data_IF_846837334027
#
_entry.id   IF_846837334027
#
_cell.length_a   1.000
_cell.length_b   1.000
_cell.length_c   1.000
_cell.angle_alpha   90.00
_cell.angle_beta   90.00
_cell.angle_gamma   90.00
#
_symmetry.space_group_name_H-M   'P 1'
#
loop_
_entity.id
_entity.type
_entity.pdbx_description
1 polymer ?
#
# COMPACT_ATOMS: atom_id res chain seq x y z
N UNK A 1 -39.64 -19.43 -3.09
CA UNK A 1 -39.21 -21.17 -2.49
C UNK A 1 -37.58 -21.09 -3.33
N UNK A 2 -38.19 -20.76 -4.97
CA UNK A 2 -37.57 -21.40 -5.97
C UNK A 2 -35.51 -20.98 -5.23
N UNK A 3 -35.26 -19.55 -5.05
CA UNK A 3 -34.04 -19.04 -4.47
C UNK A 3 -33.40 -19.32 -3.59
N UNK A 4 -34.14 -20.07 -2.48
CA UNK A 4 -33.88 -20.71 -1.40
C UNK A 4 -33.47 -22.11 -1.66
N UNK A 5 -33.87 -22.78 -2.49
CA UNK A 5 -33.24 -24.35 -3.30
C UNK A 5 -32.24 -23.73 -4.27
N UNK A 6 -31.77 -23.12 -4.68
CA UNK A 6 -31.02 -22.45 -5.34
C UNK A 6 -29.97 -22.50 -4.76
N UNK A 7 -29.70 -21.39 -3.72
CA UNK A 7 -29.08 -21.36 -2.14
C UNK A 7 -28.69 -22.36 -1.72
N UNK A 8 -29.29 -23.15 -1.43
CA UNK A 8 -29.18 -24.56 -0.76
C UNK A 8 -28.22 -25.56 -1.67
N UNK A 9 -28.71 -25.58 -2.90
CA UNK A 9 -27.99 -26.36 -3.84
C UNK A 9 -26.39 -25.77 -4.34
N UNK A 10 -26.59 -24.65 -4.20
CA UNK A 10 -24.77 -24.11 -4.34
C UNK A 10 -24.08 -24.38 -3.30
N UNK A 11 -24.48 -24.61 -2.04
CA UNK A 11 -23.76 -24.27 -0.68
C UNK A 11 -23.18 -25.93 -0.65
N UNK A 12 -24.44 -27.07 -1.20
CA UNK A 12 -24.52 -28.47 -1.33
C UNK A 12 -23.14 -28.84 -2.07
N UNK A 13 -22.85 -27.98 -3.11
CA UNK A 13 -21.99 -27.88 -4.51
C UNK A 13 -20.30 -27.45 -3.95
N UNK A 14 -20.36 -26.10 -3.23
CA UNK A 14 -19.15 -25.65 -2.02
C UNK A 14 -18.70 -26.63 -0.94
N UNK A 15 -19.61 -27.65 -0.29
CA UNK A 15 -19.55 -28.56 0.08
C UNK A 15 -18.64 -29.42 -0.36
N UNK A 16 -19.15 -29.84 -1.54
CA UNK A 16 -18.38 -31.39 -2.40
C UNK A 16 -17.01 -30.43 -3.01
N UNK A 17 -17.12 -29.43 -3.39
CA UNK A 17 -15.89 -28.92 -3.52
C UNK A 17 -14.71 -28.69 -2.31
N UNK A 18 -15.24 -28.37 -1.44
CA UNK A 18 -14.62 -28.49 -0.36
C UNK A 18 -13.96 -30.13 0.64
N UNK A 19 -15.19 -30.69 0.31
CA UNK A 19 -14.50 -32.02 0.97
C UNK A 19 -13.29 -32.76 0.02
N UNK A 20 -13.76 -32.60 -1.65
CA UNK A 20 -12.95 -33.24 -2.37
C UNK A 20 -11.30 -32.10 -2.29
N UNK A 21 -11.12 -30.88 -2.10
CA UNK A 21 -10.04 -30.23 -1.51
C UNK A 21 -9.63 -30.78 -0.54
N UNK A 22 -10.12 -31.12 0.61
CA UNK A 22 -9.68 -31.46 1.62
C UNK A 22 -8.89 -33.09 1.60
N UNK A 23 -9.32 -33.68 0.86
CA UNK A 23 -9.03 -35.31 0.79
C UNK A 23 -7.53 -34.77 -0.17
N UNK A 24 -7.69 -34.54 -1.31
CA UNK A 24 -6.89 -34.11 -2.42
C UNK A 24 -5.73 -33.37 -1.09
N UNK A 25 -5.78 -32.33 -0.32
CA UNK A 25 -4.73 -31.97 0.40
C UNK A 25 -4.16 -32.93 1.35
N UNK A 26 -4.80 -33.32 1.85
CA UNK A 26 -4.75 -34.39 2.95
C UNK A 26 -3.44 -35.75 2.25
N UNK A 27 -3.78 -36.32 1.24
CA UNK A 27 -3.42 -36.91 0.54
C UNK A 27 -1.63 -36.82 0.11
N UNK A 28 -1.74 -35.95 -0.15
CA UNK A 28 -0.86 -34.29 -0.79
C UNK A 28 0.42 -34.40 0.83
N UNK A 29 -0.32 -33.81 1.57
CA UNK A 29 0.18 -33.33 2.67
C UNK A 29 0.67 -34.76 3.62
N UNK A 30 0.40 -35.67 3.46
CA UNK A 30 0.47 -37.46 4.22
C UNK A 30 1.69 -37.71 3.43
N UNK A 31 1.35 -37.83 1.77
CA UNK A 31 3.05 -37.98 1.12
C UNK A 31 3.86 -36.54 1.16
N UNK A 32 3.89 -36.07 2.10
CA UNK A 32 4.94 -34.81 1.82
C UNK A 32 5.64 -34.74 3.65
N UNK A 33 4.57 -35.71 4.40
CA UNK A 33 5.12 -35.59 5.74
C UNK A 33 5.42 -37.18 6.18
N UNK A 34 5.28 -38.23 4.98
CA UNK A 34 5.88 -39.52 5.03
C UNK A 34 7.33 -39.32 4.84
N UNK A 35 7.38 -38.29 4.29
CA UNK A 35 8.96 -37.86 4.22
C UNK A 35 9.97 -37.31 5.14
N UNK A 36 9.34 -36.83 6.38
CA UNK A 36 9.67 -36.07 7.45
C UNK A 36 10.06 -36.99 8.37
N UNK A 37 11.38 -37.53 9.01
CA UNK A 37 11.45 -38.72 9.52
C UNK A 37 11.52 -38.36 10.75
N UNK A 38 11.04 -37.36 11.94
CA UNK A 38 11.82 -37.01 13.18
C UNK A 38 10.45 -36.43 14.07
N UNK A 39 9.25 -36.24 13.06
CA UNK A 39 7.71 -35.98 14.02
C UNK A 39 7.25 -36.98 14.43
N UNK A 40 6.42 -36.83 15.91
CA UNK A 40 5.44 -38.04 16.24
C UNK A 40 3.83 -37.74 15.60
N UNK A 41 3.16 -38.42 15.13
CA UNK A 41 1.70 -38.24 14.40
C UNK A 41 1.17 -37.18 15.01
N UNK A 42 1.03 -36.85 17.04
CA UNK A 42 0.20 -36.19 17.16
C UNK A 42 0.78 -34.78 16.71
N UNK A 43 1.71 -34.60 16.68
CA UNK A 43 2.54 -32.75 15.97
C UNK A 43 2.65 -32.89 14.05
N UNK A 44 2.26 -33.93 13.44
CA UNK A 44 1.88 -33.97 12.60
C UNK A 44 0.47 -33.45 11.77
N UNK A 45 -0.45 -34.36 12.55
CA UNK A 45 -2.17 -34.25 12.72
C UNK A 45 -2.03 -32.45 13.33
N UNK A 46 -1.51 -32.28 14.38
CA UNK A 46 -1.42 -30.48 14.90
C UNK A 46 -1.27 -29.66 14.11
N UNK A 47 -0.18 -29.74 13.24
CA UNK A 47 0.72 -28.89 11.73
C UNK A 47 -0.68 -28.82 10.48
N UNK A 48 -1.16 -29.73 10.37
CA UNK A 48 -1.76 -29.93 9.51
C UNK A 48 -3.13 -29.64 9.25
N UNK A 49 -3.88 -29.76 11.30
CA UNK A 49 -5.05 -28.78 11.53
C UNK A 49 -4.52 -26.89 11.35
N UNK A 50 -3.53 -26.84 11.88
CA UNK A 50 -3.49 -25.57 12.03
C UNK A 50 -3.02 -24.79 10.59
N UNK A 51 -2.44 -25.49 9.13
CA UNK A 51 -2.19 -25.22 7.86
C UNK A 51 -4.00 -25.40 7.30
N UNK A 52 -4.69 -26.15 7.70
CA UNK A 52 -6.12 -26.15 7.48
C UNK A 52 -6.81 -24.94 7.68
N UNK A 53 -6.73 -24.44 9.32
CA UNK A 53 -7.19 -23.29 10.11
C UNK A 53 -6.59 -21.98 8.71
N UNK A 54 -5.48 -21.92 8.57
CA UNK A 54 -4.72 -20.69 7.75
C UNK A 54 -5.47 -20.65 6.74
N UNK A 55 -5.43 -21.87 5.70
CA UNK A 55 -6.40 -21.94 4.48
C UNK A 55 -7.70 -21.70 4.47
N UNK A 56 -8.86 -21.87 5.59
CA UNK A 56 -10.19 -21.31 5.69
C UNK A 56 -10.13 -20.00 6.25
N UNK A 57 -9.34 -19.99 7.30
CA UNK A 57 -9.23 -18.41 7.09
C UNK A 57 -9.32 -17.38 6.09
N UNK A 58 -7.94 -17.87 5.62
CA UNK A 58 -7.28 -16.86 4.09
C UNK A 58 -8.28 -16.94 3.57
N UNK A 59 -9.28 -18.16 2.91
CA UNK A 59 -10.34 -18.20 2.33
C UNK A 59 -11.75 -17.25 2.41
N UNK A 60 -12.01 -17.06 4.00
CA UNK A 60 -12.96 -16.45 4.66
C UNK A 60 -12.68 -15.01 4.38
N UNK A 61 -11.78 -14.82 4.83
CA UNK A 61 -11.57 -13.47 4.65
C UNK A 61 -11.34 -12.77 3.48
N UNK A 62 -11.07 -13.42 2.52
CA UNK A 62 -11.06 -13.02 0.85
C UNK A 62 -12.60 -13.15 0.15
N UNK A 63 -13.26 -13.95 0.99
CA UNK A 63 -14.94 -13.80 0.86
C UNK A 63 -15.62 -12.64 1.13
N UNK A 64 -15.09 -12.39 2.34
CA UNK A 64 -15.99 -11.11 3.36
C UNK A 64 -15.53 -10.04 3.16
N UNK A 65 -14.30 -9.67 2.34
CA UNK A 65 -13.57 -8.15 1.45
C UNK A 65 -14.21 -7.94 0.56
N UNK A 66 -14.69 -9.13 -0.37
CA UNK A 66 -15.64 -9.10 -2.22
C UNK A 66 -17.04 -8.76 -1.02
N UNK A 67 -17.40 -9.00 -0.21
CA UNK A 67 -18.89 -8.63 0.17
C UNK A 67 -19.26 -7.56 0.65
N UNK A 68 -17.82 -6.98 1.57
CA UNK A 68 -17.76 -5.67 2.43
C UNK A 68 -18.31 -4.79 0.80
N UNK A 69 -17.78 -5.05 -0.07
CA UNK A 69 -18.02 -3.87 -1.18
C UNK A 69 -19.08 -3.83 -1.61
N UNK A 70 -20.21 -4.42 -1.67
CA UNK A 70 -21.80 -4.16 -1.84
C UNK A 70 -22.63 -3.67 -0.69
N UNK A 71 -22.51 -3.47 0.38
CA UNK A 71 -23.11 -2.80 1.27
C UNK A 71 -22.25 -1.55 1.85
N UNK A 72 -23.01 -0.24 0.73
CA UNK A 72 -23.61 1.22 1.48
C UNK A 72 -24.66 1.43 1.86
N UNK A 73 -24.60 0.73 3.42
CA UNK A 73 -25.57 1.64 4.38
C UNK A 73 -25.15 1.13 6.05
N UNK A 74 -25.51 2.69 6.36
CA UNK A 74 -25.14 2.58 7.66
C UNK A 74 -25.86 1.26 8.90
N UNK A 75 -25.00 0.71 9.13
CA UNK A 75 -25.46 -0.38 10.81
C UNK A 75 -24.60 0.21 11.56
N UNK A 76 -25.15 -0.04 12.97
CA UNK A 76 -24.32 0.13 14.07
C UNK A 76 -23.24 -0.57 14.14
N UNK A 77 -21.98 -0.70 14.45
CA UNK A 77 -21.35 -1.43 14.42
C UNK A 77 -21.27 -1.85 16.04
N UNK A 78 -21.38 -3.54 15.67
CA UNK A 78 -21.41 -4.36 16.24
C UNK A 78 -19.68 -4.39 17.14
N UNK A 79 -19.49 -3.85 18.32
CA UNK A 79 -18.54 -4.40 19.43
C UNK A 79 -17.60 -5.55 19.09
N UNK A 80 -18.08 -6.48 18.30
CA UNK A 80 -17.36 -8.01 18.72
C UNK A 80 -17.70 -8.42 17.40
N UNK A 81 -16.92 -7.80 16.49
CA UNK A 81 -16.43 -8.81 15.02
C UNK A 81 -15.49 -9.47 15.06
N UNK A 82 -15.22 -10.83 15.46
CA UNK A 82 -14.39 -11.96 15.36
C UNK A 82 -13.03 -11.62 14.13
N UNK A 83 -14.04 -11.38 12.87
CA UNK A 83 -13.62 -11.13 11.82
C UNK A 83 -12.68 -9.65 11.20
N UNK A 84 -12.48 -8.51 12.28
CA UNK A 84 -11.76 -7.49 12.57
C UNK A 84 -10.71 -7.86 12.68
N UNK A 85 -9.98 -8.68 13.42
CA UNK A 85 -8.51 -8.82 14.07
C UNK A 85 -7.83 -9.77 12.83
N UNK A 86 -8.71 -10.57 12.54
CA UNK A 86 -8.23 -11.84 10.96
C UNK A 86 -8.48 -10.73 9.91
N UNK A 87 -9.20 -9.70 9.74
CA UNK A 87 -8.61 -8.72 9.13
C UNK A 87 -7.47 -7.77 8.93
N UNK A 88 -7.05 -7.56 10.52
CA UNK A 88 -6.08 -6.68 10.64
C UNK A 88 -4.58 -7.34 10.38
N UNK A 89 -4.60 -8.50 10.73
CA UNK A 89 -3.27 -9.80 10.42
C UNK A 89 -2.93 -10.18 9.30
N UNK A 90 -3.84 -10.42 8.08
CA UNK A 90 -3.38 -10.76 6.64
C UNK A 90 -3.98 -9.80 5.42
N UNK A 91 -4.98 -8.47 6.11
CA UNK A 91 -5.01 -7.32 5.33
C UNK A 91 -3.69 -6.32 5.38
N UNK A 92 -3.30 -6.48 4.41
CA UNK A 92 -1.83 -5.31 3.63
C UNK A 92 -2.19 -4.41 4.75
N UNK A 93 -1.38 -3.70 5.07
CA UNK A 93 -1.01 -2.44 5.71
C UNK A 93 -1.37 -1.40 4.73
N UNK A 94 -3.21 -1.36 4.73
CA UNK A 94 -3.29 0.11 3.82
C UNK A 94 -3.11 1.10 4.43
N UNK A 95 -2.06 2.16 3.69
CA UNK A 95 -1.55 3.17 4.18
C UNK A 95 -2.81 4.24 3.28
N UNK A 96 -2.95 5.05 4.26
CA UNK A 96 -4.35 6.36 4.06
C UNK A 96 -3.15 7.39 3.17
N UNK A 97 -3.94 8.43 2.30
CA UNK A 97 -3.18 9.14 2.17
C UNK A 97 -2.93 10.54 3.00
N UNK A 98 -1.65 11.27 3.32
CA UNK A 98 -1.40 11.81 4.32
C UNK A 98 -0.12 11.59 5.47
N UNK A 99 0.24 12.31 6.39
CA UNK A 99 1.17 12.09 6.95
C UNK A 99 1.45 11.09 7.92
N UNK A 100 2.37 9.81 7.14
CA UNK A 100 2.92 8.44 7.54
C UNK A 100 3.80 8.52 9.09
N UNK A 101 3.88 7.26 9.90
CA UNK A 101 4.59 7.28 10.86
C UNK A 101 6.05 7.24 10.71
N UNK A 102 6.75 7.37 9.39
CA UNK A 102 8.08 7.37 9.07
C UNK A 102 8.40 9.10 8.67
N UNK A 103 7.44 9.47 8.79
CA UNK A 103 7.70 11.27 8.77
C UNK A 103 7.74 11.42 7.40
N UNK A 104 7.39 10.73 6.31
CA UNK A 104 6.74 10.86 4.60
C UNK A 104 5.45 11.16 4.63
N UNK A 105 5.04 11.45 3.30
CA UNK A 105 4.02 12.27 3.27
C UNK A 105 3.17 11.42 1.84
N UNK A 106 2.33 10.65 2.12
CA UNK A 106 2.21 9.65 1.39
C UNK A 106 0.61 10.52 0.40
N UNK A 107 1.12 10.65 -1.24
CA UNK A 107 -0.32 11.64 -2.00
C UNK A 107 -1.30 10.27 -2.24
N UNK A 108 -0.78 9.15 -3.06
CA UNK A 108 -2.08 8.47 -3.55
C UNK A 108 -0.80 6.99 -3.38
N UNK A 109 -1.48 6.18 -2.80
CA UNK A 109 -1.26 4.51 -3.28
C UNK A 109 -2.33 3.53 -4.41
N UNK A 110 -2.90 4.76 -4.34
CA UNK A 110 -4.44 4.03 -5.17
C UNK A 110 -5.82 3.36 -4.71
N UNK A 111 -5.65 2.76 -3.50
CA UNK A 111 -6.16 1.60 -2.80
C UNK A 111 -7.27 2.24 -2.62
N UNK A 112 -8.34 3.26 -2.50
CA UNK A 112 -9.06 4.13 -2.53
C UNK A 112 -10.13 5.34 -3.63
N UNK A 113 -10.67 5.64 -3.88
CA UNK A 113 -11.29 6.45 -4.66
C UNK A 113 -11.12 7.74 -4.47
N UNK A 114 -10.66 8.31 -3.42
CA UNK A 114 -10.26 9.64 -2.81
C UNK A 114 -9.18 9.77 -3.49
N UNK A 115 -8.11 8.46 -3.33
CA UNK A 115 -6.56 8.71 -3.66
C UNK A 115 -6.59 8.88 -5.57
N UNK A 116 -7.51 8.77 -6.08
CA UNK A 116 -7.49 8.73 -7.41
C UNK A 116 -8.18 9.65 -7.53
N UNK A 117 -9.13 10.29 -7.13
CA UNK A 117 -9.77 12.14 -7.27
C UNK A 117 -8.77 12.43 -6.97
N UNK A 118 -8.06 12.31 -6.04
CA UNK A 118 -6.78 13.70 -5.88
C UNK A 118 -6.63 14.36 -7.15
N UNK A 119 -6.05 13.19 -7.93
CA UNK A 119 -5.95 13.82 -9.48
C UNK A 119 -6.34 14.55 -10.80
N UNK A 120 -6.53 15.40 -10.75
CA UNK A 120 -6.62 16.01 -12.25
C UNK A 120 -5.84 15.21 -13.68
N UNK A 121 -7.14 14.70 -14.54
CA UNK A 121 -6.62 14.48 -15.63
C UNK A 121 -6.56 15.49 -16.94
N UNK A 122 -5.81 15.60 -17.85
CA UNK A 122 -5.55 16.13 -19.20
C UNK A 122 -5.28 15.12 -20.17
N UNK A 123 -6.47 14.66 -20.84
CA UNK A 123 -6.35 14.10 -22.02
C UNK A 123 -5.68 12.67 -21.63
N UNK A 124 -5.78 12.04 -20.52
CA UNK A 124 -5.90 11.05 -19.44
C UNK A 124 -7.17 10.24 -19.40
N UNK A 125 -7.03 8.99 -19.24
CA UNK A 125 -8.14 8.54 -18.05
C UNK A 125 -7.47 7.63 -17.02
N UNK A 126 -7.85 7.54 -15.52
CA UNK A 126 -7.52 7.12 -14.49
C UNK A 126 -8.09 6.06 -14.15
N UNK A 127 -8.24 4.92 -13.53
CA UNK A 127 -9.02 3.72 -12.74
C UNK A 127 -8.12 2.94 -11.97
N UNK A 128 -8.53 2.46 -10.88
CA UNK A 128 -7.99 1.29 -9.83
C UNK A 128 -7.40 -0.25 -11.14
N UNK A 129 -6.47 -0.79 -10.33
CA UNK A 129 -6.32 -1.67 -11.45
C UNK A 129 -5.76 -2.78 -9.90
N UNK A 130 -6.22 -4.08 -10.12
CA UNK A 130 -5.30 -5.35 -9.42
C UNK A 130 -4.33 -5.79 -10.37
N UNK A 131 -4.16 -5.40 -11.01
CA UNK A 131 -3.20 -5.67 -12.35
C UNK A 131 -1.37 -5.00 -11.76
N UNK A 132 -0.88 -5.01 -11.64
CA UNK A 132 0.57 -4.28 -11.63
C UNK A 132 0.54 -4.05 -10.25
N UNK A 133 0.09 -3.74 -9.15
CA UNK A 133 0.25 -3.19 -8.03
C UNK A 133 1.64 -3.37 -7.39
N UNK A 134 2.44 -2.15 -6.78
CA UNK A 134 3.17 -2.51 -5.97
C UNK A 134 3.70 -2.31 -5.08
N UNK A 135 2.21 -2.31 -3.89
CA UNK A 135 2.18 -1.90 -2.40
C UNK A 135 0.44 -2.19 -2.88
N UNK A 136 0.03 -2.93 -1.77
CA UNK A 136 -1.45 -3.18 -1.60
C UNK A 136 -1.99 -4.09 -2.63
N UNK A 137 -3.17 -4.02 -2.84
CA UNK A 137 -4.20 -4.60 -3.87
C UNK A 137 -4.10 -3.70 -4.89
N UNK A 138 -4.36 -2.72 -5.11
CA UNK A 138 -4.50 -1.81 -6.00
C UNK A 138 -3.21 -0.85 -7.13
N UNK A 139 -3.20 -0.67 -8.13
CA UNK A 139 -2.31 0.32 -8.63
C UNK A 139 -3.35 1.49 -10.18
N UNK A 140 -2.74 3.16 -9.61
CA UNK A 140 -3.67 3.70 -10.70
C UNK A 140 -2.89 3.09 -12.09
N UNK A 141 -4.41 2.64 -12.79
CA UNK A 141 -3.82 2.67 -14.60
C UNK A 141 -4.34 4.11 -15.17
N UNK A 142 -3.06 4.46 -15.78
CA UNK A 142 -3.69 5.75 -15.93
C UNK A 142 -2.85 5.48 -17.71
N UNK A 143 -4.45 5.93 -18.31
CA UNK A 143 -4.01 5.81 -19.68
C UNK A 143 -3.82 7.00 -20.57
N UNK A 144 -2.44 7.54 -20.79
CA UNK A 144 -2.48 8.94 -21.55
C UNK A 144 -3.38 8.77 -23.45
N UNK A 145 -4.06 9.50 -23.27
CA UNK A 145 -4.48 9.44 -24.98
C UNK A 145 -3.76 10.13 -26.05
N UNK A 146 -3.93 9.11 -26.93
CA UNK A 146 -3.35 9.41 -28.09
C UNK A 146 -3.55 10.80 -28.99
N UNK A 147 -3.15 11.19 -30.07
CA UNK A 147 -3.54 12.05 -31.02
C UNK A 147 -3.64 13.68 -30.23
N UNK A 148 -3.13 14.00 -28.68
CA UNK A 148 -2.93 15.40 -28.01
C UNK A 148 -1.62 15.74 -28.21
N UNK A 149 -1.54 16.92 -27.68
CA UNK A 149 0.22 17.65 -27.73
C UNK A 149 0.94 17.06 -26.53
N UNK A 150 -0.17 16.98 -25.48
CA UNK A 150 0.21 16.96 -23.99
C UNK A 150 -1.02 16.06 -23.49
N UNK A 151 -0.76 14.89 -22.97
CA UNK A 151 -1.58 14.27 -21.86
C UNK A 151 -1.12 14.23 -20.21
N UNK A 152 -1.74 14.24 -19.63
CA UNK A 152 -1.09 14.48 -18.30
C UNK A 152 -2.01 14.24 -17.15
N UNK A 153 -1.37 13.93 -15.53
CA UNK A 153 -2.34 13.91 -14.54
C UNK A 153 -1.09 14.41 -13.79
N UNK A 154 -1.82 15.72 -12.70
CA UNK A 154 -1.63 16.53 -11.97
C UNK A 154 -2.12 16.49 -10.86
N UNK A 155 -1.56 16.62 -9.51
CA UNK A 155 -2.26 17.02 -8.54
C UNK A 155 -1.92 18.82 -8.33
N UNK A 156 -2.67 19.41 -8.68
CA UNK A 156 -3.07 20.87 -8.75
C UNK A 156 -3.73 21.54 -7.30
N UNK A 157 -3.04 22.53 -7.42
CA UNK A 157 -3.71 23.86 -5.83
C UNK A 157 -3.15 22.88 -4.41
N UNK A 158 -2.02 22.46 -4.63
CA UNK A 158 -1.34 22.43 -3.28
C UNK A 158 -1.38 23.72 -2.30
N UNK A 159 -1.12 24.95 -2.66
CA UNK A 159 -0.90 26.04 -2.13
C UNK A 159 -2.26 26.02 -1.87
N UNK A 160 -3.31 25.91 -2.19
CA UNK A 160 -4.35 26.15 -1.74
C UNK A 160 -5.08 24.90 -0.85
N UNK A 161 -4.40 24.04 -0.69
CA UNK A 161 -5.18 22.06 -0.14
C UNK A 161 -5.36 22.31 1.22
N UNK A 162 -5.44 22.08 2.06
CA UNK A 162 -6.03 21.89 3.79
C UNK A 162 -5.40 20.79 4.03
N UNK A 163 -5.23 18.88 2.83
CA UNK A 163 -4.98 17.58 3.33
C UNK A 163 -3.61 17.59 2.45
N UNK A 164 -3.27 18.35 1.61
CA UNK A 164 -2.18 18.29 1.18
C UNK A 164 -1.02 19.25 1.48
N UNK A 165 -0.23 18.63 1.78
CA UNK A 165 1.57 20.24 2.00
C UNK A 165 1.71 20.59 1.35
N UNK A 166 1.67 21.80 1.23
CA UNK A 166 2.36 22.75 -0.03
C UNK A 166 3.84 22.67 0.54
N UNK A 167 4.30 22.87 1.65
CA UNK A 167 5.57 23.25 2.24
C UNK A 167 6.34 21.63 2.07
N UNK A 168 7.38 22.09 1.09
CA UNK A 168 8.26 20.39 0.95
C UNK A 168 9.83 20.75 1.36
N UNK A 169 10.01 21.77 2.18
CA UNK A 169 11.15 21.89 2.94
C UNK A 169 11.57 21.26 3.87
N UNK A 170 10.57 20.25 3.90
CA UNK A 170 11.15 19.42 5.50
C UNK A 170 11.31 18.11 4.83
N UNK A 171 11.06 17.80 3.60
CA UNK A 171 11.52 16.58 2.64
C UNK A 171 12.93 16.39 2.01
N UNK A 172 13.25 14.86 1.78
CA UNK A 172 14.38 14.57 0.78
C UNK A 172 14.29 14.54 -0.42
N UNK A 173 13.30 13.83 -0.62
CA UNK A 173 13.14 13.63 -2.04
C UNK A 173 11.47 13.23 -2.05
N UNK A 174 10.64 13.43 -3.36
CA UNK A 174 9.95 13.08 -4.20
C UNK A 174 10.20 11.60 -4.49
N UNK A 175 8.99 10.77 -4.38
CA UNK A 175 9.06 9.25 -4.39
C UNK A 175 8.52 9.06 -5.39
N UNK A 176 7.73 8.40 -6.33
CA UNK A 176 6.73 7.07 -7.33
C UNK A 176 7.65 5.92 -7.23
N UNK A 177 6.08 5.03 -7.68
CA UNK A 177 6.57 3.97 -8.50
C UNK A 177 6.20 3.94 -9.37
N UNK A 178 6.42 3.63 -11.07
CA UNK A 178 6.01 3.54 -12.41
C UNK A 178 5.85 2.21 -12.96
N UNK A 179 5.34 1.74 -13.30
CA UNK A 179 5.38 0.32 -14.66
C UNK A 179 4.31 0.54 -15.86
N UNK A 180 5.50 0.21 -17.06
CA UNK A 180 4.98 0.32 -18.10
C UNK A 180 4.67 -1.05 -19.03
N UNK A 181 3.45 -1.56 -19.21
CA UNK A 181 3.60 -2.70 -20.04
C UNK A 181 3.69 -3.05 -21.42
N UNK A 182 4.40 -1.89 -21.80
CA UNK A 182 4.58 -1.73 -23.48
C UNK A 182 6.03 -2.64 -23.71
N UNK A 183 6.49 -2.89 -24.95
CA UNK A 183 7.82 -4.17 -25.09
C UNK A 183 8.79 -2.66 -25.16
N UNK A 184 8.50 -1.42 -25.54
CA UNK A 184 9.64 -0.44 -25.83
C UNK A 184 9.78 0.71 -24.14
N UNK A 185 11.15 1.31 -24.26
CA UNK A 185 10.99 2.67 -23.64
C UNK A 185 10.00 3.84 -23.61
N UNK A 186 9.75 4.15 -22.83
CA UNK A 186 8.84 5.30 -22.97
C UNK A 186 9.16 6.26 -21.82
N UNK A 187 9.00 7.82 -22.63
CA UNK A 187 9.32 9.00 -21.81
C UNK A 187 7.81 9.72 -21.17
N UNK A 188 8.22 9.69 -20.18
CA UNK A 188 7.37 10.72 -19.16
C UNK A 188 7.72 11.99 -18.75
N UNK A 189 7.38 13.21 -18.33
CA UNK A 189 7.57 14.51 -17.88
C UNK A 189 7.25 14.51 -16.85
N UNK A 190 8.41 14.79 -15.56
CA UNK A 190 8.19 15.34 -14.16
C UNK A 190 7.94 16.62 -14.36
N UNK A 191 7.27 17.04 -13.63
CA UNK A 191 6.85 18.99 -13.71
C UNK A 191 6.41 19.04 -12.22
N UNK A 192 7.33 20.30 -11.30
CA UNK A 192 6.87 20.70 -10.06
C UNK A 192 6.99 22.03 -10.53
N UNK A 193 5.67 23.18 -9.89
CA UNK A 193 5.85 24.27 -9.99
C UNK A 193 5.49 24.58 -8.33
N UNK A 194 5.69 26.14 -8.27
CA UNK A 194 5.18 27.04 -6.89
C UNK A 194 4.22 27.64 -7.39
N UNK A 195 4.05 28.41 -6.66
CA UNK A 195 2.47 29.85 -6.75
C UNK A 195 3.22 30.65 -7.34
N UNK A 196 4.26 30.69 -7.73
CA UNK A 196 5.12 31.95 -8.36
C UNK A 196 5.39 32.10 -9.87
N UNK A 197 4.70 30.20 -10.40
CA UNK A 197 4.53 29.57 -11.62
C UNK A 197 6.77 29.65 -11.91
N UNK A 198 7.28 29.31 -11.17
CA UNK A 198 8.72 28.75 -11.21
C UNK A 198 8.86 27.25 -11.24
N UNK A 199 9.60 26.88 -11.87
CA UNK A 199 9.41 25.22 -12.26
C UNK A 199 10.46 24.62 -12.62
N UNK A 200 10.49 23.14 -11.90
CA UNK A 200 11.49 22.22 -11.98
C UNK A 200 10.80 21.13 -13.15
N UNK A 201 11.67 20.56 -13.72
CA UNK A 201 11.21 19.47 -15.09
C UNK A 201 12.80 19.11 -15.20
N UNK A 202 12.05 17.17 -15.14
CA UNK A 202 13.14 16.31 -16.30
C UNK A 202 12.20 15.33 -16.39
N UNK A 203 12.94 14.41 -17.65
CA UNK A 203 12.24 13.66 -18.25
C UNK A 203 13.04 12.42 -17.89
N UNK A 204 11.54 11.70 -17.41
CA UNK A 204 11.63 10.17 -16.98
C UNK A 204 12.04 9.38 -17.85
N UNK A 205 12.77 8.38 -17.89
CA UNK A 205 12.72 7.02 -19.01
C UNK A 205 12.18 5.92 -17.72
N UNK A 206 11.34 5.05 -18.72
CA UNK A 206 10.17 4.38 -17.93
C UNK A 206 10.40 2.83 -18.89
N UNK A 207 11.41 1.93 -18.28
CA UNK A 207 11.57 0.83 -19.12
C UNK A 207 10.73 -0.07 -19.45
N UNK A 208 10.29 -0.67 -20.62
CA UNK A 208 9.39 -1.95 -20.86
C UNK A 208 9.68 -3.12 -19.44
N UNK A 209 7.62 -2.93 -19.51
CA UNK A 209 7.50 -4.47 -18.83
C UNK A 209 8.28 -4.28 -16.90
N UNK A 210 8.86 -3.43 -16.54
CA UNK A 210 9.32 -3.33 -15.16
C UNK A 210 8.74 -2.51 -14.29
N UNK A 211 8.92 -2.42 -13.17
CA UNK A 211 8.91 -1.80 -12.52
C UNK A 211 10.09 -0.40 -12.14
N UNK A 212 9.68 0.62 -12.06
CA UNK A 212 10.52 1.71 -11.62
C UNK A 212 10.39 2.57 -10.71
N UNK A 213 11.62 2.67 -9.59
CA UNK A 213 11.39 3.48 -8.46
C UNK A 213 12.46 4.94 -8.87
N UNK A 214 11.32 6.17 -9.32
CA UNK A 214 11.24 7.05 -9.63
C UNK A 214 11.60 8.12 -8.08
N UNK A 215 12.83 8.65 -8.08
CA UNK A 215 13.24 9.67 -6.97
C UNK A 215 13.82 10.36 -6.97
N UNK A 216 13.11 11.67 -6.81
CA UNK A 216 13.32 12.95 -7.61
C UNK A 216 14.53 13.99 -6.30
N UNK A 217 15.37 14.17 -6.16
CA UNK A 217 16.30 14.81 -4.93
C UNK A 217 15.30 16.03 -4.44
N UNK A 218 15.19 16.60 -3.55
CA UNK A 218 14.22 17.87 -3.03
C UNK A 218 14.98 19.15 -2.96
N UNK A 219 17.02 18.77 -3.71
CA UNK A 219 17.87 19.43 -3.67
C UNK A 219 17.59 19.80 -4.72
N UNK A 220 17.49 19.12 -5.96
CA UNK A 220 17.21 19.29 -7.19
C UNK A 220 16.17 19.96 -7.48
N UNK A 221 14.65 19.80 -6.61
CA UNK A 221 13.85 20.57 -6.70
C UNK A 221 13.69 22.61 -6.46
N UNK A 222 14.76 21.96 -5.25
CA UNK A 222 15.00 23.64 -4.19
C UNK A 222 15.82 24.74 -5.64
N UNK A 223 16.54 23.87 -6.05
CA UNK A 223 17.89 24.56 -7.14
C UNK A 223 16.68 25.45 -8.14
N UNK A 224 15.56 24.91 -8.12
CA UNK A 224 14.64 25.91 -9.54
C UNK A 224 13.79 26.11 -9.05
N UNK A 225 12.78 26.20 -7.80
CA UNK A 225 11.76 26.58 -7.64
C UNK A 225 11.57 26.64 -5.73
N UNK A 226 10.45 27.24 -5.57
CA UNK A 226 10.65 27.91 -3.74
C UNK A 226 9.70 26.58 -3.48
N UNK A 227 10.25 25.52 -2.58
CA UNK A 227 10.04 24.36 -2.13
C UNK A 227 8.92 24.76 -0.93
N UNK A 228 8.88 25.86 -0.43
CA UNK A 228 8.12 25.76 0.81
C UNK A 228 6.82 26.33 0.72
N UNK A 229 6.37 26.57 -1.19
CA UNK A 229 5.14 26.94 -1.69
C UNK A 229 4.74 26.00 -3.05
N UNK A 230 4.66 24.94 -2.85
CA UNK A 230 4.71 24.07 -3.82
C UNK A 230 3.52 24.23 -4.54
N UNK A 231 3.05 24.10 -6.06
CA UNK A 231 1.41 24.70 -6.22
C UNK A 231 1.03 23.22 -6.87
N UNK A 232 1.81 22.64 -7.85
CA UNK A 232 1.53 21.80 -8.66
C UNK A 232 2.54 20.80 -9.14
N UNK A 233 2.56 19.50 -8.79
CA UNK A 233 3.32 18.03 -9.30
C UNK A 233 2.28 17.65 -10.98
N UNK A 234 2.94 17.45 -11.89
CA UNK A 234 2.89 17.00 -13.10
C UNK A 234 3.38 15.94 -13.36
N UNK A 235 2.63 14.71 -14.18
CA UNK A 235 3.29 14.04 -15.05
C UNK A 235 2.82 14.24 -16.30
N UNK A 236 3.28 13.97 -17.36
CA UNK A 236 2.97 14.25 -18.71
C UNK A 236 3.93 13.38 -19.89
N UNK A 237 2.83 12.53 -20.72
CA UNK A 237 3.81 12.43 -21.99
C UNK A 237 3.13 13.44 -22.87
N UNK A 238 4.71 13.76 -24.36
CA UNK A 238 3.96 15.01 -25.17
C UNK A 238 4.16 13.84 -26.21
N UNK A 239 2.87 14.40 -27.07
CA UNK A 239 2.56 14.38 -28.77
C UNK A 239 2.89 12.54 -28.90
N UNK A 240 2.07 12.60 -28.87
CA UNK A 240 1.94 10.62 -28.95
C UNK A 240 0.57 9.59 -29.87
N UNK A 241 1.20 9.19 -31.16
CA UNK A 241 0.31 9.30 -32.15
C UNK A 241 -0.51 7.99 -31.21
N UNK A 242 -0.25 7.09 -30.34
CA UNK A 242 -0.61 5.66 -29.60
C UNK A 242 -1.05 6.16 -28.11
N UNK A 243 -1.97 5.72 -27.77
CA UNK A 243 -2.41 6.10 -26.22
C UNK A 243 -1.96 4.73 -25.85
N UNK A 244 -0.97 4.85 -24.58
CA UNK A 244 -0.50 4.21 -23.48
C UNK A 244 -1.07 4.29 -22.35
N UNK A 245 -0.63 3.28 -21.48
CA UNK A 245 -1.20 2.72 -20.17
C UNK A 245 0.09 2.60 -19.20
N UNK A 246 0.05 3.33 -18.38
CA UNK A 246 1.02 3.65 -17.14
C UNK A 246 0.47 2.47 -15.83
N UNK A 247 0.82 2.52 -14.84
CA UNK A 247 0.46 1.63 -13.70
C UNK A 247 1.36 2.48 -12.84
N UNK A 248 1.18 3.49 -11.56
CA UNK A 248 1.68 4.19 -10.93
C UNK A 248 1.12 3.85 -9.53
N UNK A 249 2.17 3.85 -8.24
CA UNK A 249 2.06 3.13 -7.32
C UNK A 249 2.46 4.04 -6.72
N UNK A 250 2.39 4.09 -5.05
CA UNK A 250 3.34 4.44 -4.25
C UNK A 250 4.05 6.35 -4.03
N UNK A 251 3.01 6.67 -4.22
CA UNK A 251 3.02 8.65 -4.79
C UNK A 251 3.41 9.00 -3.33
N UNK A 252 4.65 9.35 -2.88
CA UNK A 252 4.96 10.22 -1.95
C UNK A 252 6.53 11.35 -1.84
N UNK A 253 6.09 12.17 -0.84
CA UNK A 253 7.61 12.76 -0.08
C UNK A 253 8.37 11.83 0.61
N UNK A 254 9.12 11.79 0.98
CA UNK A 254 10.23 10.86 1.55
C UNK A 254 10.71 11.89 2.83
N UNK A 255 11.47 11.66 3.77
CA UNK A 255 11.81 12.22 4.78
C UNK A 255 12.79 11.05 5.33
N UNK A 256 14.33 11.48 4.97
CA UNK A 256 14.98 10.72 5.72
C UNK A 256 15.63 10.96 7.14
N UNK A 257 15.01 12.25 7.79
CA UNK A 257 15.40 12.35 9.14
C UNK A 257 14.20 11.42 9.91
N UNK A 258 15.24 10.00 9.96
CA UNK A 258 15.02 9.23 11.03
C UNK A 258 16.13 9.87 12.39
N UNK A 259 15.56 11.01 12.07
CA UNK A 259 15.87 11.93 13.63
C UNK A 259 14.91 12.09 14.44
N UNK A 260 13.77 12.14 13.61
CA UNK A 260 12.02 12.00 14.63
C UNK A 260 11.50 10.90 15.09
N UNK A 261 11.87 9.49 14.27
CA UNK A 261 10.82 8.59 14.46
C UNK A 261 11.21 7.48 15.62
N UNK A 262 12.09 8.38 16.41
CA UNK A 262 12.11 7.67 18.11
C UNK A 262 11.20 8.62 18.63
N UNK A 263 10.43 9.47 18.61
CA UNK A 263 10.03 9.92 19.40
C UNK A 263 8.29 9.76 19.79
N UNK A 264 7.78 8.25 19.45
CA UNK A 264 6.79 7.84 20.27
C UNK A 264 7.10 6.54 20.65
N UNK A 265 7.57 6.49 21.44
CA UNK A 265 7.72 5.38 22.93
C UNK A 265 6.47 5.24 23.38
N UNK A 266 5.66 4.46 22.63
CA UNK A 266 4.62 4.59 23.79
C UNK A 266 5.08 4.29 24.76
N UNK A 267 5.04 5.15 25.86
CA UNK A 267 5.04 5.22 27.43
C UNK A 267 3.54 4.34 28.00
N UNK A 268 4.25 2.70 28.16
CA UNK A 268 2.86 2.24 29.16
C UNK A 268 2.86 2.86 30.37
N UNK A 269 2.07 3.87 30.66
CA UNK A 269 1.66 4.79 32.01
C UNK A 269 1.13 3.91 33.04
N UNK A 270 2.39 3.21 33.48
CA UNK A 270 2.40 2.10 34.59
C UNK A 270 1.84 3.29 36.03
N UNK A 271 1.98 4.77 35.85
CA UNK A 271 2.12 5.64 37.08
C UNK A 271 3.05 5.76 37.75
N UNK A 272 4.41 5.68 37.06
CA UNK A 272 5.65 6.02 37.43
C UNK A 272 5.94 7.65 37.04
N UNK A 273 5.28 8.58 38.33
CA UNK A 273 5.32 9.62 37.51
C UNK A 273 7.11 10.37 37.95
N UNK A 274 7.46 9.98 38.81
CA UNK A 274 8.68 10.28 39.41
C UNK A 274 10.17 9.65 39.19
N UNK A 275 10.54 9.04 38.03
CA UNK A 275 11.16 8.11 37.71
C UNK A 275 12.10 8.54 35.97
N UNK A 276 12.91 8.69 36.27
CA UNK A 276 13.92 9.40 34.70
C UNK A 276 13.24 8.15 33.80
N UNK A 277 13.41 8.79 32.19
CA UNK A 277 13.35 7.65 31.31
C UNK A 277 13.94 6.47 31.67
N UNK A 278 13.46 5.32 31.66
CA UNK A 278 13.69 4.29 30.61
C UNK A 278 14.07 4.00 29.31
N UNK A 279 14.94 3.22 28.47
CA UNK A 279 14.65 3.41 27.08
C UNK A 279 15.16 1.51 26.81
N UNK A 280 14.52 1.29 26.14
CA UNK A 280 14.81 -0.59 25.29
C UNK A 280 15.70 -0.14 24.11
N UNK A 281 16.72 -0.94 24.23
CA UNK A 281 17.16 -1.28 22.95
C UNK A 281 17.55 -2.49 22.36
N UNK A 282 17.22 -2.82 21.06
CA UNK A 282 17.08 -4.25 20.51
C UNK A 282 18.69 -4.75 20.30
N UNK A 283 18.99 -5.60 21.00
CA UNK A 283 20.53 -6.79 20.64
C UNK A 283 20.33 -7.69 20.07
N UNK A 284 20.86 -7.06 18.79
CA UNK A 284 21.34 -8.05 17.34
C UNK A 284 22.01 -9.52 18.05
N UNK A 285 22.64 -9.27 19.02
CA UNK A 285 23.44 -10.40 19.79
C UNK A 285 22.72 -12.04 20.72
N UNK A 286 21.79 -11.36 21.29
CA UNK A 286 20.43 -11.74 22.15
C UNK A 286 19.26 -12.15 21.32
N UNK A 287 18.93 -11.64 20.03
CA UNK A 287 17.49 -11.31 19.62
C UNK A 287 16.27 -11.42 20.86
N UNK A 288 16.27 -10.25 21.47
CA UNK A 288 15.54 -9.72 22.36
C UNK A 288 15.74 -8.22 22.62
N UNK A 289 14.86 -7.66 23.27
CA UNK A 289 14.52 -6.36 23.86
C UNK A 289 15.40 -6.37 25.20
N UNK A 290 16.41 -5.84 25.39
CA UNK A 290 17.09 -4.91 26.60
C UNK A 290 16.82 -4.08 26.62
N UNK A 291 16.10 -4.10 28.62
CA UNK A 291 15.65 -2.80 29.16
C UNK A 291 16.57 -2.35 30.22
N UNK A 292 17.26 -0.91 30.09
CA UNK A 292 18.59 -0.69 30.65
C UNK A 292 17.40 0.75 31.58
N UNK A 293 17.59 0.21 32.56
CA UNK A 293 17.56 1.17 33.78
C UNK A 293 18.40 1.70 34.90
N UNK A 294 18.70 3.00 34.58
CA UNK A 294 19.70 3.43 35.39
C UNK A 294 19.65 3.22 37.34
N UNK A 295 20.42 1.94 37.37
CA UNK A 295 20.52 2.54 38.91
C UNK A 295 21.82 3.48 39.63
N UNK A 296 21.86 4.07 40.43
CA UNK A 296 22.82 4.62 40.88
C UNK A 296 23.21 3.96 42.08
N UNK A 297 24.39 3.35 42.99
CA UNK A 297 24.54 3.37 43.90
C UNK A 297 24.77 4.11 44.79
#
# INVERSE_FOLDING_TARGET
MKEIDEIKQKFKELQGILRTLIESYRDRLLAKFSRMPVLNLNAKIGLALVGLALAVGFFAGSVANKEGQTLNAATPSSPWNPFKWFGSVFAGRIYLSGTQPDGSFLFSNFETQEAMNSWTLIAARMMPSTNYAWEGAHSGQVTFLAGKEIAAISIDELGKSRSQPSDWSAYDSFQMYVFHPGDQFEELNFLVTDIWGKRYSETLKIPPVTWVKIVVPMAKISAALNTKKVNQVSISRRQTSIARDFYFDDTRLISLSTRGALSRANMFDYGFSDRKVAWSVFDPQVNSQIVHVPFVV
#
